data_IF_689207441428
#
_entry.id   IF_689207441428
#
_cell.length_a   1.000
_cell.length_b   1.000
_cell.length_c   1.000
_cell.angle_alpha   90.00
_cell.angle_beta   90.00
_cell.angle_gamma   90.00
#
_symmetry.space_group_name_H-M   'P 1'
#
loop_
_entity.id
_entity.type
_entity.pdbx_description
1 polymer ?
#
# COMPACT_ATOMS: atom_id res chain seq x y z
N UNK A 1 -11.39 2.16 22.26
CA UNK A 1 -11.26 3.22 21.13
C UNK A 1 -10.24 3.54 20.22
N UNK A 2 -8.65 3.59 20.73
CA UNK A 2 -7.74 4.01 20.10
C UNK A 2 -6.98 2.77 18.83
N UNK A 3 -8.38 1.82 18.86
CA UNK A 3 -8.16 0.85 18.29
C UNK A 3 -8.64 0.63 16.83
N UNK A 4 -9.91 1.24 16.85
CA UNK A 4 -10.54 1.32 15.50
C UNK A 4 -10.20 1.93 14.43
N UNK A 5 -9.22 3.23 14.74
CA UNK A 5 -7.93 3.69 13.97
C UNK A 5 -7.15 2.59 13.23
N UNK A 6 -6.42 1.91 13.93
CA UNK A 6 -5.60 0.89 13.53
C UNK A 6 -6.02 0.03 12.58
N UNK A 7 -7.67 -0.44 13.12
CA UNK A 7 -8.12 -1.70 12.06
C UNK A 7 -8.49 -0.71 10.95
N UNK A 8 -8.83 0.18 11.03
CA UNK A 8 -9.64 0.85 10.02
C UNK A 8 -8.51 1.42 8.50
N UNK A 9 -7.01 1.82 9.55
CA UNK A 9 -5.93 1.57 8.60
C UNK A 9 -5.58 0.43 7.33
N UNK A 10 -5.37 -0.47 8.66
CA UNK A 10 -5.35 -2.28 7.77
C UNK A 10 -6.04 -2.14 6.84
N UNK A 11 -7.70 -2.31 7.16
CA UNK A 11 -8.34 -2.77 6.07
C UNK A 11 -8.00 -1.91 4.97
N UNK A 12 -7.82 -0.46 5.15
CA UNK A 12 -8.04 0.42 4.05
C UNK A 12 -6.78 -0.31 3.04
N UNK A 13 -5.87 -0.28 4.02
CA UNK A 13 -4.17 -0.42 3.08
C UNK A 13 -4.87 -2.01 2.72
N UNK A 14 -5.30 -3.25 2.73
CA UNK A 14 -5.39 -4.39 2.56
C UNK A 14 -6.79 -3.86 1.08
N UNK A 15 -7.55 -3.18 1.32
CA UNK A 15 -8.35 -2.75 -0.05
C UNK A 15 -7.66 -2.58 -0.87
N UNK A 16 -6.63 -1.34 -0.52
CA UNK A 16 -6.04 -0.26 -1.64
C UNK A 16 -5.18 -1.27 -2.29
N UNK A 17 -4.44 -2.80 -1.80
CA UNK A 17 -3.44 -3.48 -2.68
C UNK A 17 -3.98 -4.51 -3.03
N UNK A 18 -5.77 -5.07 -3.04
CA UNK A 18 -6.65 -5.52 -3.42
C UNK A 18 -7.52 -4.99 -4.53
N UNK A 19 -7.01 -3.55 -4.95
CA UNK A 19 -7.95 -2.85 -5.66
C UNK A 19 -7.67 -3.06 -7.24
N UNK A 20 -8.39 -3.09 -8.38
CA UNK A 20 -8.23 -3.49 -9.81
C UNK A 20 -6.89 -2.12 -10.25
N UNK A 21 -6.77 -1.46 -9.86
CA UNK A 21 -5.55 -0.38 -10.63
C UNK A 21 -4.22 -0.50 -9.67
N UNK A 22 -4.25 -1.05 -8.41
CA UNK A 22 -3.01 -1.70 -8.06
C UNK A 22 -2.44 -3.38 -8.60
N UNK A 23 -3.84 -4.07 -8.77
CA UNK A 23 -3.43 -5.28 -9.17
C UNK A 23 -3.02 -5.44 -10.63
N UNK A 24 -3.22 -3.94 -11.61
CA UNK A 24 -3.12 -4.41 -13.00
C UNK A 24 -1.48 -3.72 -12.66
N UNK A 25 -1.23 -3.02 -11.84
CA UNK A 25 0.58 -2.75 -11.19
C UNK A 25 1.27 -3.10 -10.92
N UNK A 26 1.03 -4.41 -10.35
CA UNK A 26 1.94 -5.30 -9.52
C UNK A 26 2.37 -6.18 -10.55
N UNK A 27 1.37 -6.05 -11.80
CA UNK A 27 1.44 -7.48 -12.80
C UNK A 27 1.75 -6.58 -13.60
N UNK A 28 2.39 -5.55 -14.36
CA UNK A 28 2.90 -4.81 -15.05
C UNK A 28 4.78 -4.39 -14.21
N UNK A 29 5.13 -4.55 -13.05
CA UNK A 29 6.00 -4.06 -12.55
C UNK A 29 6.41 -5.05 -11.91
N UNK A 30 6.03 -6.68 -11.76
CA UNK A 30 6.31 -7.84 -11.57
C UNK A 30 6.35 -8.01 -9.87
N UNK A 31 5.65 -7.61 -9.43
CA UNK A 31 5.41 -7.07 -7.84
C UNK A 31 4.47 -7.48 -6.88
N UNK A 32 3.88 -8.70 -7.98
CA UNK A 32 2.68 -9.35 -7.18
C UNK A 32 2.90 -10.12 -5.51
N UNK A 33 3.98 -10.98 -6.03
CA UNK A 33 4.70 -11.84 -4.78
C UNK A 33 4.44 -10.76 -3.47
N UNK A 34 5.19 -9.75 -3.83
CA UNK A 34 5.90 -8.61 -2.73
C UNK A 34 4.75 -7.89 -2.13
N UNK A 35 3.37 -8.09 -2.85
CA UNK A 35 2.21 -7.42 -2.52
C UNK A 35 1.43 -7.96 -1.49
N UNK A 36 1.52 -9.37 -2.04
CA UNK A 36 0.81 -10.28 -1.30
C UNK A 36 1.83 -10.76 0.15
N UNK A 37 2.84 -10.76 -0.25
CA UNK A 37 3.35 -10.95 1.55
C UNK A 37 3.06 -9.41 2.41
N UNK A 38 3.17 -8.42 1.47
CA UNK A 38 2.82 -7.49 2.46
C UNK A 38 1.22 -7.59 3.33
N UNK A 39 0.09 -7.97 2.20
CA UNK A 39 -1.29 -8.50 2.56
C UNK A 39 -1.41 -9.03 4.29
N UNK A 40 -0.41 -10.25 3.94
CA UNK A 40 -0.05 -11.36 5.03
C UNK A 40 0.27 -11.21 6.39
N UNK A 41 2.07 -9.50 5.91
CA UNK A 41 2.20 -9.12 7.11
C UNK A 41 1.04 -8.42 7.79
N UNK A 42 0.69 -7.37 7.06
CA UNK A 42 -0.83 -6.39 7.43
C UNK A 42 -1.57 -7.65 8.49
N UNK A 43 -2.39 -8.67 7.88
CA UNK A 43 -3.03 -9.12 8.61
C UNK A 43 -2.77 -10.19 9.82
N UNK A 44 -1.46 -10.51 9.66
CA UNK A 44 -0.55 -10.84 10.65
C UNK A 44 -0.68 -9.80 11.93
N UNK A 45 -0.09 -8.66 11.53
CA UNK A 45 0.02 -7.69 12.41
C UNK A 45 -1.54 -7.17 13.34
N UNK A 46 -2.68 -6.99 12.47
CA UNK A 46 -3.85 -6.97 12.84
C UNK A 46 -4.38 -8.17 13.81
N UNK A 47 -4.19 -9.42 13.65
CA UNK A 47 -4.53 -10.29 14.55
C UNK A 47 -3.63 -10.17 15.76
N UNK A 48 -2.42 -10.01 15.99
CA UNK A 48 -1.64 -9.26 16.97
C UNK A 48 -1.72 -8.43 17.68
N UNK A 49 -2.16 -7.34 17.18
CA UNK A 49 -2.67 -6.40 17.77
C UNK A 49 -4.10 -6.57 18.76
N UNK A 50 -5.14 -7.35 18.08
CA UNK A 50 -6.13 -7.57 18.21
C UNK A 50 -6.34 -8.72 19.53
N UNK A 51 -5.27 -9.38 19.71
CA UNK A 51 -4.55 -10.04 20.74
C UNK A 51 -4.38 -9.58 21.73
N UNK A 52 -3.27 -8.78 21.87
CA UNK A 52 -2.86 -7.57 22.33
C UNK A 52 -3.67 -6.62 23.31
N UNK A 53 -4.59 -5.92 22.53
CA UNK A 53 -5.91 -4.77 23.37
C UNK A 53 -5.85 -4.77 24.43
N UNK A 54 -6.39 -5.59 25.55
CA UNK A 54 -6.10 -5.99 27.06
C UNK A 54 -5.12 -5.91 27.61
N UNK A 55 -4.00 -6.18 27.04
CA UNK A 55 -2.26 -5.95 27.63
C UNK A 55 -2.03 -4.39 27.47
N UNK A 56 -2.45 -4.32 25.91
CA UNK A 56 -1.86 -2.41 25.75
C UNK A 56 -2.23 -1.48 27.38
N UNK A 57 -3.33 -1.77 28.28
CA UNK A 57 -3.18 -0.82 29.45
C UNK A 57 -2.51 -1.40 30.49
N UNK A 58 -1.76 -2.35 30.07
CA UNK A 58 -1.47 -2.94 31.63
C UNK A 58 0.46 -3.07 30.95
N UNK A 59 0.94 -3.22 29.94
CA UNK A 59 1.86 -3.36 29.60
C UNK A 59 2.43 -1.83 28.74
N UNK A 60 3.80 -1.22 29.40
CA UNK A 60 4.21 -0.48 28.72
C UNK A 60 5.26 -0.66 27.19
N UNK A 61 5.92 -1.92 27.55
CA UNK A 61 6.25 -2.40 26.46
C UNK A 61 5.54 -2.98 25.00
N UNK A 62 4.40 -3.52 25.30
CA UNK A 62 2.91 -3.76 24.34
C UNK A 62 2.59 -2.23 23.83
N UNK A 63 2.37 -1.40 24.46
CA UNK A 63 1.74 -0.03 24.25
C UNK A 63 3.05 0.57 22.95
N UNK A 64 4.06 0.43 23.37
CA UNK A 64 5.05 0.67 22.67
C UNK A 64 5.42 0.40 21.26
N UNK A 65 5.27 -1.24 21.24
CA UNK A 65 5.27 -2.43 20.37
C UNK A 65 4.25 -1.87 19.37
N UNK A 66 2.66 -2.02 19.77
CA UNK A 66 1.62 -0.88 19.34
C UNK A 66 2.07 0.02 18.48
N UNK A 67 2.26 1.14 18.98
CA UNK A 67 2.86 2.44 18.45
C UNK A 67 3.54 2.39 17.30
N UNK A 68 5.04 1.28 17.14
CA UNK A 68 5.99 1.43 15.77
C UNK A 68 5.04 0.69 14.96
N UNK A 69 4.15 -0.16 15.02
CA UNK A 69 3.16 -0.56 14.58
C UNK A 69 2.40 -0.11 13.59
N UNK A 70 2.06 1.42 14.14
CA UNK A 70 1.00 2.19 13.91
C UNK A 70 1.97 3.12 12.39
N UNK A 71 2.91 3.55 13.19
CA UNK A 71 4.28 4.03 12.07
C UNK A 71 4.07 3.68 10.85
N UNK A 72 4.20 2.23 11.19
CA UNK A 72 4.46 1.16 9.98
C UNK A 72 3.52 1.23 8.52
N UNK A 73 2.14 1.26 9.24
CA UNK A 73 1.23 1.30 8.57
C UNK A 73 1.67 2.74 7.75
N UNK A 74 1.55 3.71 8.09
CA UNK A 74 1.60 4.95 7.83
C UNK A 74 2.75 5.23 6.86
N UNK A 75 3.67 4.45 6.87
CA UNK A 75 4.46 4.18 5.89
C UNK A 75 4.61 3.81 4.71
N UNK A 76 3.82 2.89 4.75
CA UNK A 76 3.24 1.71 3.90
C UNK A 76 1.99 2.28 2.91
N UNK A 77 1.44 2.97 3.77
CA UNK A 77 0.37 3.45 3.13
C UNK A 77 0.68 4.94 1.88
N UNK A 78 1.54 5.85 2.95
CA UNK A 78 2.53 6.50 1.76
C UNK A 78 3.09 5.96 0.70
N UNK A 79 4.14 4.82 0.90
CA UNK A 79 4.90 4.24 -0.29
C UNK A 79 3.83 4.09 -1.15
N UNK A 80 2.26 3.53 -0.61
CA UNK A 80 1.69 2.55 -2.14
C UNK A 80 1.19 3.90 -3.10
N UNK A 81 1.16 4.83 -2.20
CA UNK A 81 0.57 6.23 -2.61
C UNK A 81 1.56 6.76 -3.91
N UNK A 82 2.69 6.52 -3.00
CA UNK A 82 3.52 7.41 -3.71
C UNK A 82 3.77 6.06 -5.14
N UNK A 83 3.84 4.72 -5.53
CA UNK A 83 3.93 4.27 -6.30
C UNK A 83 3.37 4.12 -7.09
N UNK A 84 1.82 4.13 -6.68
CA UNK A 84 0.71 4.69 -7.63
C UNK A 84 0.83 5.81 -8.64
N UNK A 85 1.17 6.96 -8.09
CA UNK A 85 1.68 7.88 -8.64
C UNK A 85 2.16 8.40 -9.62
N UNK A 86 3.85 7.35 -9.35
CA UNK A 86 4.74 7.12 -10.32
C UNK A 86 4.47 6.25 -11.50
N UNK A 87 3.62 5.46 -11.08
CA UNK A 87 3.03 4.55 -12.30
C UNK A 87 2.39 4.86 -13.26
N UNK A 88 1.22 5.41 -13.00
CA UNK A 88 0.33 6.82 -14.03
C UNK A 88 1.70 7.60 -14.31
N UNK A 89 2.21 8.47 -13.78
CA UNK A 89 3.02 9.58 -14.42
C UNK A 89 3.45 8.62 -15.84
N UNK A 90 4.43 7.54 -15.77
CA UNK A 90 5.16 7.15 -16.95
C UNK A 90 4.37 6.44 -17.71
N UNK A 91 3.10 6.15 -17.47
CA UNK A 91 1.87 6.07 -18.39
C UNK A 91 1.53 7.12 -19.27
N UNK A 92 1.23 7.80 -18.54
CA UNK A 92 1.04 9.55 -19.50
C UNK A 92 2.48 10.14 -20.07
N UNK A 93 3.30 9.99 -19.52
CA UNK A 93 4.70 10.29 -20.52
C UNK A 93 4.74 9.27 -22.08
N UNK A 94 4.38 7.67 -21.67
CA UNK A 94 4.74 6.88 -22.67
C UNK A 94 3.67 7.24 -23.72
N UNK A 95 2.47 7.26 -23.16
CA UNK A 95 1.12 7.97 -24.29
C UNK A 95 1.69 9.10 -24.76
N UNK A 96 1.91 10.12 -24.41
CA UNK A 96 2.79 11.07 -24.88
C UNK A 96 3.59 11.33 -25.62
N UNK A 97 4.60 10.42 -25.81
CA UNK A 97 5.47 9.95 -26.55
C UNK A 97 5.36 9.08 -27.99
N UNK A 98 4.51 8.30 -27.58
CA UNK A 98 3.89 7.77 -29.15
C UNK A 98 3.08 8.32 -29.70
N UNK A 99 1.92 9.57 -29.21
CA UNK A 99 1.25 10.31 -29.88
C UNK A 99 1.95 11.02 -30.98
N UNK A 100 3.63 11.20 -30.17
CA UNK A 100 4.52 12.52 -30.90
C UNK A 100 4.83 11.62 -31.89
N UNK A 101 5.25 10.56 -31.94
CA UNK A 101 5.80 9.59 -33.16
C UNK A 101 4.90 9.39 -34.07
N UNK A 102 3.71 9.16 -33.85
CA UNK A 102 2.57 9.14 -34.87
C UNK A 102 2.51 10.05 -35.88
N UNK A 103 2.52 11.29 -35.36
CA UNK A 103 2.48 12.55 -35.91
C UNK A 103 3.86 12.29 -37.18
N UNK A 104 4.60 12.63 -36.36
CA UNK A 104 5.79 12.30 -37.21
C UNK A 104 6.35 11.41 -38.03
N UNK A 105 5.76 9.97 -38.26
CA UNK A 105 5.61 9.04 -39.18
C UNK A 105 4.49 9.67 -40.14
N UNK A 106 3.39 10.23 -39.65
CA UNK A 106 2.38 10.79 -40.87
C UNK A 106 3.01 11.70 -41.52
N UNK A 107 3.82 12.94 -41.10
CA UNK A 107 4.44 13.46 -42.00
C UNK A 107 5.95 13.66 -42.45
N UNK A 108 6.16 12.28 -42.63
CA UNK A 108 7.36 11.57 -43.83
C UNK A 108 7.16 11.09 -44.44
#
# INVERSE_FOLDING_TARGET
MAESILFNVAASLIAKLGSPALTQFQLLWGLDDEFDKLKHTISAMEAALLDAEDQQFKSHEVKNWISRVKDAFYDVDDLIDEFAYETLRRQVIAKSQRGAKEILEMMS
#
